data_IF_357114844968
#
_entry.id   IF_357114844968
#
_cell.length_a   1.000
_cell.length_b   1.000
_cell.length_c   1.000
_cell.angle_alpha   90.00
_cell.angle_beta   90.00
_cell.angle_gamma   90.00
#
_symmetry.space_group_name_H-M   'P 1'
#
loop_
_entity.id
_entity.type
_entity.pdbx_description
1 polymer ?
#
# COMPACT_ATOMS: atom_id res chain seq x y z
N UNK A 1 -13.95 2.92 -6.30
CA UNK A 1 -14.34 1.77 -4.98
C UNK A 1 -14.71 2.46 -4.41
N UNK A 2 -15.86 2.19 -3.83
CA UNK A 2 -16.64 2.98 -2.48
C UNK A 2 -15.91 3.18 -1.33
N UNK A 3 -14.86 1.65 -1.06
CA UNK A 3 -13.97 1.66 0.28
C UNK A 3 -13.01 3.06 0.17
N UNK A 4 -12.41 3.42 -0.71
CA UNK A 4 -11.27 4.08 -0.69
C UNK A 4 -12.38 5.47 -0.36
N UNK A 5 -13.20 5.81 -1.10
CA UNK A 5 -14.02 7.16 -0.52
C UNK A 5 -14.22 7.44 0.61
N UNK A 6 -14.76 5.95 1.54
CA UNK A 6 -14.83 6.09 3.10
C UNK A 6 -13.82 6.06 4.01
N UNK A 7 -12.77 5.46 3.32
CA UNK A 7 -11.19 5.53 4.30
C UNK A 7 -11.37 7.19 4.20
N UNK A 8 -11.19 7.71 3.07
CA UNK A 8 -10.87 8.93 2.74
C UNK A 8 -11.46 10.07 3.49
N UNK A 9 -12.68 10.12 3.57
CA UNK A 9 -13.72 10.69 4.35
C UNK A 9 -13.81 10.56 5.91
N UNK A 10 -13.12 9.09 6.36
CA UNK A 10 -13.52 9.45 7.96
C UNK A 10 -11.90 8.67 8.56
N UNK A 11 -11.34 8.01 8.00
CA UNK A 11 -9.77 7.96 8.81
C UNK A 11 -8.87 9.11 8.00
N UNK A 12 -8.67 9.70 6.88
CA UNK A 12 -7.78 10.54 6.00
C UNK A 12 -7.52 11.79 6.66
N UNK A 13 -9.07 12.09 6.51
CA UNK A 13 -9.63 13.55 7.09
C UNK A 13 -8.99 13.76 8.44
N UNK A 14 -9.35 13.11 9.93
CA UNK A 14 -8.88 12.76 10.99
C UNK A 14 -7.34 12.79 10.78
N UNK A 15 -6.75 11.89 10.45
CA UNK A 15 -5.64 11.52 10.76
C UNK A 15 -4.53 12.17 10.17
N UNK A 16 -4.62 12.93 8.85
CA UNK A 16 -3.92 13.71 8.05
C UNK A 16 -4.01 15.38 8.19
N UNK A 17 -4.72 15.90 9.27
CA UNK A 17 -5.05 17.18 9.22
C UNK A 17 -3.79 17.80 10.08
N UNK A 18 -3.30 18.86 9.01
CA UNK A 18 -2.32 19.72 9.31
C UNK A 18 -1.08 18.83 8.98
N UNK A 19 -1.38 17.69 8.16
CA UNK A 19 -0.17 16.53 8.08
C UNK A 19 1.50 16.86 8.00
N UNK A 20 0.88 18.59 6.98
CA UNK A 20 2.22 19.24 6.17
C UNK A 20 3.22 19.77 7.70
N UNK A 21 2.73 20.26 8.51
CA UNK A 21 3.78 20.46 9.80
C UNK A 21 4.13 19.49 10.42
N UNK A 22 3.48 18.37 10.87
CA UNK A 22 3.68 17.74 12.40
C UNK A 22 4.19 16.05 11.91
N UNK A 23 3.79 15.43 10.47
CA UNK A 23 3.44 14.21 10.19
C UNK A 23 4.53 13.56 9.90
N UNK A 24 5.49 13.96 9.49
CA UNK A 24 6.56 13.46 8.54
C UNK A 24 7.56 12.76 9.45
N UNK A 25 8.27 13.20 11.08
CA UNK A 25 8.46 12.06 11.59
C UNK A 25 7.81 10.97 12.50
N UNK A 26 6.29 10.77 12.13
CA UNK A 26 5.32 9.88 11.95
C UNK A 26 4.85 9.19 10.88
N UNK A 27 5.58 9.37 9.70
CA UNK A 27 4.67 8.61 8.82
C UNK A 27 4.48 7.19 8.89
N UNK A 28 5.66 6.60 9.80
CA UNK A 28 5.13 5.25 9.70
C UNK A 28 4.23 4.67 10.70
N UNK A 29 3.97 5.62 11.51
CA UNK A 29 2.85 5.09 12.35
C UNK A 29 1.41 5.66 11.82
N UNK A 30 1.42 6.81 10.92
CA UNK A 30 0.30 6.82 9.97
C UNK A 30 0.05 6.09 8.83
N UNK A 31 0.79 5.83 8.38
CA UNK A 31 1.08 4.36 7.15
C UNK A 31 0.25 3.09 7.48
N UNK A 32 0.79 2.59 9.10
CA UNK A 32 0.00 1.62 9.68
C UNK A 32 -1.32 1.03 9.88
N UNK A 33 -2.12 2.96 9.79
CA UNK A 33 -3.85 3.41 10.56
C UNK A 33 -4.28 2.80 8.65
N UNK A 34 -3.41 2.86 8.02
CA UNK A 34 -3.57 2.86 6.52
C UNK A 34 -4.06 1.14 6.15
N UNK A 35 -3.11 0.73 6.35
CA UNK A 35 -2.93 -1.11 6.46
C UNK A 35 -3.73 -1.84 7.29
N UNK A 36 -3.78 -1.22 8.25
CA UNK A 36 -4.60 -1.75 9.26
C UNK A 36 -6.23 -1.57 8.99
N UNK A 37 -6.82 -0.92 8.21
CA UNK A 37 -8.10 -0.12 7.69
C UNK A 37 -8.34 -1.55 6.75
N UNK A 38 -7.42 -2.02 6.06
CA UNK A 38 -7.93 -2.33 4.51
C UNK A 38 -7.37 -4.12 4.90
N UNK A 39 -6.33 -4.51 6.08
CA UNK A 39 -5.93 -5.91 6.57
C UNK A 39 -7.45 -6.53 7.49
N UNK A 40 -8.23 -5.00 7.71
CA UNK A 40 -9.40 -5.26 8.73
C UNK A 40 -10.66 -5.56 7.52
N UNK A 41 -10.94 -4.66 6.84
CA UNK A 41 -11.65 -4.97 5.36
C UNK A 41 -11.46 -5.67 5.02
N UNK A 42 -10.18 -6.64 4.34
CA UNK A 42 -10.11 -7.85 3.66
C UNK A 42 -10.02 -9.33 4.43
N UNK A 43 -9.96 -8.27 5.57
CA UNK A 43 -10.47 -10.23 6.22
C UNK A 43 -8.94 -10.46 6.86
N UNK A 44 -7.49 -9.78 6.53
CA UNK A 44 -5.78 -10.57 6.14
C UNK A 44 -5.56 -10.67 7.91
N UNK A 45 -4.46 -11.44 8.13
CA UNK A 45 -4.01 -11.79 9.22
C UNK A 45 -3.27 -10.69 9.69
N UNK A 46 -2.70 -10.00 10.94
CA UNK A 46 -1.71 -9.20 11.26
C UNK A 46 -0.55 -9.35 11.15
N UNK A 47 -0.15 -10.63 10.05
CA UNK A 47 1.18 -11.20 10.17
C UNK A 47 1.13 -10.88 8.68
N UNK A 48 0.41 -10.52 7.97
CA UNK A 48 0.62 -10.26 6.36
C UNK A 48 1.20 -9.06 6.12
N UNK A 49 2.37 -8.99 5.63
CA UNK A 49 3.15 -7.99 4.96
C UNK A 49 2.41 -6.47 4.57
N UNK A 50 3.02 -5.44 4.86
CA UNK A 50 2.21 -4.01 4.59
C UNK A 50 2.00 -4.33 3.01
N UNK A 51 3.39 -4.60 2.31
CA UNK A 51 3.42 -3.77 0.73
C UNK A 51 2.64 -4.75 0.09
N UNK A 52 2.40 -5.78 0.62
CA UNK A 52 1.30 -7.03 -0.06
C UNK A 52 -0.45 -6.27 0.01
N UNK A 53 -0.46 -5.88 0.80
CA UNK A 53 -1.82 -5.48 1.03
C UNK A 53 -2.05 -3.83 0.66
N UNK A 54 -0.64 -3.37 -0.14
CA UNK A 54 -0.74 -1.99 -0.54
C UNK A 54 -0.62 -2.33 -2.30
N UNK A 55 0.05 -3.63 -2.71
CA UNK A 55 0.62 -4.13 -3.74
C UNK A 55 -1.32 -4.64 -4.58
N UNK A 56 -1.44 -5.47 -3.78
CA UNK A 56 -3.29 -5.90 -3.88
C UNK A 56 -4.16 -4.98 -3.81
N UNK A 57 -4.31 -3.85 -3.37
CA UNK A 57 -5.00 -3.17 -3.30
C UNK A 57 -4.54 -1.71 -4.48
N UNK A 58 -3.60 -1.87 -4.97
CA UNK A 58 -2.84 -0.58 -5.60
C UNK A 58 -3.04 0.74 -4.92
N UNK A 59 -2.26 0.82 -3.71
CA UNK A 59 -2.64 1.69 -2.63
C UNK A 59 -0.97 2.28 -2.52
N UNK A 60 -0.89 3.63 -2.41
CA UNK A 60 0.27 4.30 -2.63
C UNK A 60 0.33 4.65 -1.17
N UNK A 61 1.88 4.63 -1.04
CA UNK A 61 2.11 5.04 0.73
C UNK A 61 0.68 6.50 1.30
N UNK A 62 0.95 6.26 2.35
CA UNK A 62 0.35 7.87 3.05
C UNK A 62 1.69 8.45 3.26
N UNK A 63 3.07 8.14 3.49
CA UNK A 63 3.93 8.53 3.08
C UNK A 63 3.77 10.38 1.48
N UNK A 64 3.47 9.50 0.90
CA UNK A 64 3.06 10.80 -0.21
C UNK A 64 2.20 11.51 0.04
N UNK A 65 1.10 11.40 0.55
CA UNK A 65 0.29 12.64 0.98
C UNK A 65 0.37 13.36 2.30
N UNK A 66 1.53 13.46 2.72
CA UNK A 66 2.39 13.99 3.74
C UNK A 66 2.94 14.76 3.24
N UNK A 67 4.20 14.05 2.43
CA UNK A 67 5.02 14.95 1.49
C UNK A 67 4.17 15.97 0.27
N UNK A 68 3.39 15.94 0.02
CA UNK A 68 2.42 16.81 -0.54
C UNK A 68 2.14 17.46 -0.14
N UNK A 69 1.37 17.87 1.25
CA UNK A 69 1.07 18.52 2.45
C UNK A 69 1.82 19.21 2.27
N UNK A 70 3.22 18.76 2.89
CA UNK A 70 4.44 19.70 3.38
C UNK A 70 4.57 20.45 2.29
N UNK A 71 5.35 19.75 0.72
CA UNK A 71 5.44 20.61 0.12
C UNK A 71 4.21 22.14 -0.21
N UNK A 72 3.34 21.74 -0.24
CA UNK A 72 2.22 22.74 -0.22
C UNK A 72 2.18 23.71 0.71
N UNK A 73 2.88 23.01 1.84
CA UNK A 73 2.71 24.44 3.03
C UNK A 73 4.11 25.19 2.57
N UNK A 74 5.76 24.87 2.02
CA UNK A 74 6.68 25.15 1.99
C UNK A 74 6.46 26.28 0.99
N UNK A 75 5.29 26.08 -0.28
CA UNK A 75 5.21 26.99 -1.33
C UNK A 75 4.31 28.08 -0.61
N UNK A 76 3.47 28.12 0.55
CA UNK A 76 2.86 28.74 1.12
C UNK A 76 4.15 29.91 2.06
N UNK A 77 4.77 29.19 2.62
CA UNK A 77 6.25 29.41 3.22
C UNK A 77 6.64 30.29 2.29
N UNK A 78 7.42 30.25 1.41
CA UNK A 78 7.77 31.14 0.23
C UNK A 78 7.17 32.40 -0.35
N UNK A 79 6.06 31.94 -0.05
CA UNK A 79 5.08 33.53 -0.67
C UNK A 79 4.66 34.38 0.44
N UNK A 80 5.10 33.94 1.20
CA UNK A 80 4.61 34.46 2.86
C UNK A 80 5.42 36.07 3.26
N UNK A 81 4.83 36.73 3.33
CA UNK A 81 5.90 38.44 3.57
C UNK A 81 6.19 38.23 4.67
N UNK A 82 7.89 38.38 4.96
CA UNK A 82 9.10 38.43 6.07
C UNK A 82 8.63 38.72 7.34
N UNK A 83 7.48 39.58 7.59
CA UNK A 83 6.74 39.91 9.27
C UNK A 83 5.64 38.94 9.10
N UNK A 84 5.26 38.06 8.35
CA UNK A 84 4.55 37.20 9.00
C UNK A 84 5.23 35.81 10.17
N UNK A 85 4.47 35.56 11.15
CA UNK A 85 5.19 34.57 11.91
C UNK A 85 5.79 33.16 11.48
N UNK A 86 4.96 32.23 10.97
CA UNK A 86 5.64 31.54 9.99
C UNK A 86 6.75 31.24 9.19
N UNK A 87 7.04 32.42 8.76
CA UNK A 87 7.66 32.85 7.31
C UNK A 87 8.89 32.74 8.67
N UNK A 88 8.83 33.85 9.82
CA UNK A 88 10.00 34.21 10.70
C UNK A 88 10.42 32.53 11.29
N UNK A 89 9.37 31.71 11.66
CA UNK A 89 10.09 30.70 12.51
C UNK A 89 10.40 29.74 11.39
N UNK A 90 10.04 29.77 10.27
CA UNK A 90 10.72 28.83 9.03
C UNK A 90 12.41 29.97 8.67
N UNK A 91 12.48 30.64 8.22
CA UNK A 91 13.51 31.49 8.43
C UNK A 91 14.98 31.01 9.36
N UNK A 92 14.41 30.72 10.67
CA UNK A 92 15.19 30.43 11.87
C UNK A 92 15.18 28.82 11.19
N UNK A 93 14.27 28.01 11.31
CA UNK A 93 15.15 27.01 11.25
C UNK A 93 15.64 26.38 9.91
N UNK A 94 15.66 27.17 8.58
CA UNK A 94 16.06 27.08 7.84
C UNK A 94 17.67 27.13 8.25
N UNK A 95 18.37 28.60 9.01
CA UNK A 95 19.39 28.82 9.16
C UNK A 95 19.68 27.91 10.06
N UNK A 96 18.88 26.77 10.95
CA UNK A 96 19.49 26.25 12.04
C UNK A 96 19.79 24.80 11.36
N UNK A 97 19.38 24.39 10.12
CA UNK A 97 19.35 23.15 9.66
C UNK A 97 20.55 23.32 8.92
N UNK A 98 21.16 24.75 8.38
CA UNK A 98 22.23 24.69 7.68
C UNK A 98 23.92 24.71 8.75
N UNK A 99 23.46 25.07 10.05
CA UNK A 99 24.93 24.26 10.97
C UNK A 99 24.74 23.35 11.81
N UNK A 100 24.44 22.11 11.23
CA UNK A 100 24.30 20.52 11.31
C UNK A 100 23.91 20.31 12.75
N UNK A 101 23.79 21.28 13.73
CA UNK A 101 23.58 20.62 15.37
C UNK A 101 22.01 19.96 15.95
N UNK A 102 21.29 19.88 14.61
CA UNK A 102 19.93 19.60 15.31
C UNK A 102 19.46 18.45 14.08
N UNK A 103 19.08 18.02 15.89
CA UNK A 103 17.90 16.29 15.47
C UNK A 103 17.15 17.06 14.11
N UNK A 104 16.95 16.09 13.01
CA UNK A 104 16.00 16.34 12.11
C UNK A 104 14.62 15.71 12.28
N UNK A 105 14.22 14.99 13.53
CA UNK A 105 12.63 14.62 13.96
C UNK A 105 12.46 15.85 14.29
N UNK A 106 13.38 17.06 15.09
CA UNK A 106 12.64 18.72 15.69
C UNK A 106 12.69 19.85 14.51
N UNK A 107 13.22 19.51 13.09
CA UNK A 107 13.39 20.90 12.34
C UNK A 107 12.69 20.33 11.13
N UNK A 108 11.60 21.36 10.94
CA UNK A 108 10.81 20.84 9.85
C UNK A 108 11.32 21.16 8.24
N UNK A 109 12.45 22.06 8.75
CA UNK A 109 13.79 22.60 7.20
C UNK A 109 14.05 21.65 6.81
N UNK A 110 14.77 21.10 7.88
CA UNK A 110 15.74 20.00 7.95
C UNK A 110 14.78 18.94 6.82
N UNK A 111 13.89 18.27 7.24
CA UNK A 111 13.10 17.35 6.95
C UNK A 111 12.78 17.51 5.42
N UNK A 112 12.41 18.57 4.88
CA UNK A 112 11.83 19.34 3.69
C UNK A 112 12.69 19.14 3.04
N UNK A 113 13.75 19.66 3.43
CA UNK A 113 15.62 19.71 2.33
C UNK A 113 15.82 17.75 2.42
N UNK A 114 15.61 17.39 3.26
CA UNK A 114 15.92 15.54 3.01
C UNK A 114 15.09 14.82 2.07
N UNK A 115 13.46 15.24 1.97
CA UNK A 115 12.79 14.60 1.25
C UNK A 115 13.27 15.76 -0.73
N UNK A 116 13.73 16.38 -0.24
CA UNK A 116 14.30 17.27 -1.99
C UNK A 116 15.61 16.45 -2.28
N UNK A 117 15.97 16.20 -1.04
CA UNK A 117 17.48 15.18 -1.80
C UNK A 117 16.84 13.48 -2.01
N UNK A 118 16.01 13.19 -1.12
CA UNK A 118 15.55 11.46 -1.52
C UNK A 118 14.66 11.53 -2.97
N UNK A 119 14.81 13.04 -3.46
CA UNK A 119 13.58 13.22 -4.81
C UNK A 119 14.40 14.08 -5.98
N UNK A 120 15.81 14.11 -5.71
CA UNK A 120 17.25 14.52 -7.05
C UNK A 120 16.43 15.59 -7.18
N UNK A 121 16.03 16.96 -5.98
CA UNK A 121 15.67 18.58 -5.98
C UNK A 121 16.39 18.94 -4.98
N UNK A 122 17.69 18.65 -4.47
CA UNK A 122 18.31 19.21 -3.94
C UNK A 122 18.20 21.03 -3.62
N UNK A 123 18.74 20.82 -5.56
CA UNK A 123 18.98 22.38 -6.04
C UNK A 123 18.04 23.37 -5.48
N UNK A 124 16.70 23.17 -5.44
CA UNK A 124 15.20 23.59 -4.99
C UNK A 124 15.52 24.25 -4.10
N UNK A 125 16.22 23.90 -3.04
CA UNK A 125 16.16 24.33 -1.73
C UNK A 125 17.04 25.70 -1.62
N UNK A 126 17.69 26.46 -2.36
CA UNK A 126 18.03 27.24 -2.59
C UNK A 126 17.56 28.42 -3.45
N UNK A 127 16.46 28.07 -4.19
CA UNK A 127 15.65 28.52 -4.94
C UNK A 127 14.50 29.40 -4.44
N UNK A 128 14.80 30.98 -4.96
CA UNK A 128 13.40 31.55 -3.99
C UNK A 128 12.41 31.91 -5.01
N UNK A 129 12.34 31.68 -6.09
CA UNK A 129 11.47 31.43 -7.11
C UNK A 129 10.35 30.87 -7.25
N UNK A 130 9.04 30.92 -6.93
CA UNK A 130 7.82 30.62 -6.68
C UNK A 130 7.81 29.74 -8.05
N UNK A 131 8.00 30.85 -9.22
CA UNK A 131 7.62 29.61 -10.29
C UNK A 131 8.04 28.61 -10.56
N UNK A 132 9.40 28.76 -10.37
CA UNK A 132 10.15 27.06 -10.77
C UNK A 132 9.58 26.18 -9.36
N UNK A 133 9.11 27.15 -7.97
CA UNK A 133 8.77 25.77 -7.43
C UNK A 133 7.43 24.99 -7.37
N UNK A 134 6.43 25.94 -8.24
CA UNK A 134 5.10 25.40 -8.23
C UNK A 134 5.08 24.42 -10.01
N UNK A 135 6.61 24.81 -10.63
CA UNK A 135 6.59 24.00 -11.83
C UNK A 135 7.14 22.10 -11.32
N UNK A 136 8.04 22.42 -10.37
CA UNK A 136 8.61 21.25 -10.09
C UNK A 136 7.73 20.46 -9.01
N UNK A 137 6.46 20.71 -8.48
CA UNK A 137 5.64 20.27 -7.94
C UNK A 137 5.18 18.87 -8.33
N UNK A 138 5.07 18.98 -9.35
CA UNK A 138 4.73 17.53 -10.19
C UNK A 138 5.42 16.72 -10.31
N UNK A 139 7.27 16.91 -10.81
CA UNK A 139 8.00 16.01 -10.68
C UNK A 139 8.25 15.52 -9.65
N UNK A 140 8.68 16.47 -8.34
CA UNK A 140 8.44 16.26 -7.40
C UNK A 140 7.35 14.98 -6.81
N UNK A 141 6.62 15.08 -6.66
CA UNK A 141 5.68 13.96 -6.20
C UNK A 141 5.73 12.68 -7.42
N UNK A 142 5.45 12.57 -8.79
CA UNK A 142 5.96 11.98 -9.12
C UNK A 142 7.02 10.97 -8.44
N UNK A 143 8.59 11.54 -8.79
CA UNK A 143 9.64 10.69 -8.44
C UNK A 143 9.23 9.87 -6.99
N UNK A 144 8.42 11.19 -6.00
CA UNK A 144 7.77 10.01 -4.76
C UNK A 144 7.35 9.43 -4.93
N UNK A 145 6.10 9.22 -6.00
CA UNK A 145 5.40 8.10 -5.92
C UNK A 145 6.23 6.47 -6.57
N UNK A 146 6.93 7.22 -7.45
CA UNK A 146 7.83 5.72 -8.24
C UNK A 146 8.93 5.48 -7.42
N UNK A 147 9.79 6.22 -6.36
CA UNK A 147 10.23 5.29 -5.33
C UNK A 147 9.73 4.94 -4.93
N UNK A 148 8.29 5.02 -4.30
CA UNK A 148 7.32 4.38 -2.67
C UNK A 148 7.45 3.11 -3.87
N UNK A 149 6.77 3.11 -5.10
CA UNK A 149 6.21 1.76 -5.57
C UNK A 149 7.20 1.08 -5.83
N UNK A 150 8.36 1.31 -6.31
CA UNK A 150 9.50 0.33 -6.61
C UNK A 150 9.84 -0.09 -4.85
N UNK A 151 9.72 0.61 -3.86
CA UNK A 151 10.19 0.16 -2.57
C UNK A 151 9.22 -0.88 -2.49
N UNK A 152 7.96 -0.83 -2.74
CA UNK A 152 7.15 -2.17 -2.24
C UNK A 152 7.22 -3.44 -3.22
N UNK A 153 7.62 -2.96 -4.74
CA UNK A 153 7.84 -3.81 -5.92
C UNK A 153 8.84 -4.97 -4.94
N UNK A 154 10.06 -3.97 -4.61
CA UNK A 154 11.67 -5.01 -4.73
C UNK A 154 11.41 -6.10 -3.48
N UNK A 155 10.50 -4.99 -2.26
CA UNK A 155 9.90 -5.64 -0.90
C UNK A 155 9.36 -7.43 -1.64
N UNK A 156 8.55 -6.79 -2.27
CA UNK A 156 7.55 -8.28 -3.33
C UNK A 156 8.53 -9.13 -3.41
N UNK A 157 9.58 -8.58 -4.60
CA UNK A 157 10.44 -9.38 -4.93
C UNK A 157 11.29 -9.90 -4.50
N UNK A 158 12.09 -9.38 -2.96
CA UNK A 158 12.93 -10.36 -2.08
C UNK A 158 12.11 -10.98 -1.27
N UNK A 159 10.87 -10.78 -1.05
CA UNK A 159 10.43 -11.79 0.11
C UNK A 159 10.05 -13.07 -0.42
N UNK A 160 10.45 -14.16 0.36
CA UNK A 160 9.57 -15.40 0.95
C UNK A 160 8.35 -15.65 0.91
N UNK A 161 7.66 -14.53 1.40
CA UNK A 161 6.48 -14.78 1.94
C UNK A 161 5.27 -15.18 1.40
N UNK A 162 5.24 -15.09 -0.10
CA UNK A 162 3.64 -15.29 -0.93
C UNK A 162 4.41 -15.45 -2.20
N UNK A 163 4.16 -16.70 -2.51
CA UNK A 163 4.22 -16.95 -3.78
C UNK A 163 2.88 -17.20 -4.70
N UNK A 164 1.82 -16.17 -4.38
CA UNK A 164 0.85 -15.82 -5.43
C UNK A 164 1.33 -15.21 -6.77
N UNK A 165 0.12 -15.21 -7.64
CA UNK A 165 0.59 -13.94 -8.91
C UNK A 165 0.01 -12.72 -8.05
N UNK A 166 1.31 -11.85 -8.47
CA UNK A 166 0.93 -10.64 -8.27
C UNK A 166 0.20 -9.52 -8.87
N UNK A 167 -0.53 -8.97 -8.04
CA UNK A 167 -1.34 -7.87 -8.92
C UNK A 167 -0.68 -6.98 -9.81
N UNK A 168 -0.37 -7.30 -11.26
CA UNK A 168 0.22 -7.08 -11.89
C UNK A 168 0.19 -5.38 -12.64
N UNK A 169 -0.84 -5.11 -12.33
CA UNK A 169 -1.86 -3.62 -12.68
C UNK A 169 -1.22 -2.57 -11.13
N UNK A 170 -0.79 -3.09 -10.20
CA UNK A 170 -0.12 -2.05 -8.41
C UNK A 170 0.60 -0.88 -9.07
N UNK A 171 1.53 -1.23 -10.21
CA UNK A 171 2.40 -0.20 -10.64
C UNK A 171 1.59 1.19 -11.62
N UNK A 172 0.59 0.82 -11.77
CA UNK A 172 -0.40 1.41 -12.34
C UNK A 172 -2.02 2.38 -11.11
N UNK A 173 -1.88 1.74 -10.16
CA UNK A 173 -2.21 2.16 -8.94
C UNK A 173 -3.81 1.40 -9.06
N UNK A 174 -3.67 0.26 -9.76
CA UNK A 174 -4.87 -0.15 -9.61
C UNK A 174 -5.47 -1.46 -8.85
N UNK A 175 -6.20 -1.49 -7.99
CA UNK A 175 -6.42 -2.65 -6.76
C UNK A 175 -6.46 -4.08 -8.35
N UNK A 176 -6.49 -5.10 -8.03
CA UNK A 176 -6.77 -6.78 -8.37
C UNK A 176 -8.00 -6.81 -8.77
N UNK A 177 -8.08 -7.09 -9.62
CA UNK A 177 -9.27 -7.25 -10.89
C UNK A 177 -10.64 -7.69 -10.04
N UNK A 178 -10.47 -9.01 -9.37
CA UNK A 178 -11.41 -10.05 -7.95
C UNK A 178 -12.22 -8.76 -6.99
N UNK A 179 -11.20 -7.79 -6.86
CA UNK A 179 -12.27 -6.62 -6.10
C UNK A 179 -13.41 -5.99 -6.63
N UNK A 180 -12.95 -5.91 -8.28
CA UNK A 180 -14.34 -5.37 -8.76
C UNK A 180 -15.40 -6.69 -9.18
N UNK A 181 -15.29 -7.77 -9.20
CA UNK A 181 -16.00 -8.51 -8.81
C UNK A 181 -17.53 -7.96 -8.41
N UNK A 182 -18.58 -8.14 -8.94
CA UNK A 182 -20.06 -8.47 -8.24
C UNK A 182 -20.49 -9.51 -7.43
N UNK A 183 -19.43 -9.56 -6.51
CA UNK A 183 -19.57 -10.82 -5.43
C UNK A 183 -20.05 -10.50 -4.09
N UNK A 184 -20.74 -11.02 -3.02
CA UNK A 184 -20.45 -10.74 -2.07
C UNK A 184 -19.10 -10.63 -1.20
N UNK A 185 -19.08 -9.60 0.09
CA UNK A 185 -17.61 -9.14 0.50
C UNK A 185 -17.15 -10.33 0.93
N UNK A 186 -17.56 -11.14 1.86
CA UNK A 186 -16.91 -12.44 2.53
C UNK A 186 -16.30 -13.31 0.98
N UNK A 187 -16.69 -13.33 -0.27
CA UNK A 187 -16.19 -13.89 -1.28
C UNK A 187 -14.47 -13.22 -1.61
N UNK A 188 -15.06 -11.71 -1.47
CA UNK A 188 -13.89 -10.78 -1.85
C UNK A 188 -12.49 -11.06 -0.72
N UNK A 189 -13.29 -11.37 0.50
CA UNK A 189 -12.17 -11.59 1.38
C UNK A 189 -11.40 -12.77 1.36
N UNK A 190 -12.62 -14.14 0.92
CA UNK A 190 -11.78 -14.99 1.06
C UNK A 190 -10.48 -15.33 -0.01
N UNK A 191 -11.31 -14.17 -1.43
CA UNK A 191 -9.81 -14.01 -2.26
C UNK A 191 -9.00 -13.64 -1.76
N UNK A 192 -8.86 -12.61 -0.92
CA UNK A 192 -7.69 -12.02 -0.88
C UNK A 192 -7.06 -12.77 -0.03
N UNK A 193 -7.74 -13.40 1.19
CA UNK A 193 -6.89 -14.19 2.00
C UNK A 193 -6.06 -15.49 1.29
N UNK A 194 -7.00 -16.06 0.21
CA UNK A 194 -5.88 -16.66 -0.35
C UNK A 194 -5.11 -16.33 -1.36
N UNK A 195 -4.90 -15.03 -2.10
CA UNK A 195 -4.24 -14.66 -2.64
C UNK A 195 -2.80 -13.58 -1.83
N UNK A 196 -3.24 -13.35 -0.84
CA UNK A 196 -1.95 -12.59 0.31
C UNK A 196 -1.87 -13.63 1.18
N UNK A 197 -2.12 -15.45 0.93
CA UNK A 197 -1.51 -16.19 1.81
C UNK A 197 0.14 -16.33 1.90
N UNK A 198 0.34 -16.76 2.92
CA UNK A 198 2.13 -17.11 3.28
C UNK A 198 1.97 -18.35 2.81
N UNK A 199 2.99 -18.77 2.45
CA UNK A 199 3.76 -19.98 1.88
C UNK A 199 4.41 -20.67 3.24
N UNK A 200 4.50 -20.64 3.73
CA UNK A 200 5.40 -21.26 5.25
C UNK A 200 3.62 -21.29 6.05
N UNK A 201 3.04 -20.30 6.44
CA UNK A 201 2.12 -20.05 7.41
C UNK A 201 0.80 -19.28 6.68
N UNK A 202 -0.67 -19.91 6.64
CA UNK A 202 -1.39 -19.01 6.17
C UNK A 202 -2.72 -19.34 7.03
N UNK A 203 -3.68 -18.57 7.49
CA UNK A 203 -4.99 -18.73 7.83
C UNK A 203 -5.93 -18.38 7.22
N UNK A 204 -7.23 -18.81 6.59
CA UNK A 204 -8.15 -18.60 5.84
C UNK A 204 -9.15 -19.06 6.89
N UNK A 205 -9.91 -17.83 7.19
CA UNK A 205 -11.58 -17.49 7.97
C UNK A 205 -12.42 -17.81 6.97
N UNK A 206 -13.22 -18.43 6.75
CA UNK A 206 -14.50 -18.68 6.07
C UNK A 206 -16.06 -18.54 7.03
N UNK A 207 -16.62 -18.12 7.07
CA UNK A 207 -17.72 -17.82 8.21
C UNK A 207 -17.19 -18.54 9.70
N UNK A 208 -16.63 -17.44 10.10
CA UNK A 208 -15.97 -18.26 11.54
C UNK A 208 -14.91 -18.90 11.72
N UNK A 209 -15.05 -20.22 10.37
CA UNK A 209 -14.36 -21.08 10.82
C UNK A 209 -12.41 -20.63 10.38
N UNK A 210 -11.87 -21.04 11.28
CA UNK A 210 -10.62 -20.41 11.15
C UNK A 210 -9.65 -21.44 10.35
N UNK A 211 -9.16 -22.24 9.55
CA UNK A 211 -8.43 -22.63 9.12
C UNK A 211 -6.73 -22.56 8.92
N UNK A 212 -6.26 -23.01 9.45
CA UNK A 212 -4.30 -23.10 9.26
C UNK A 212 -4.05 -23.99 8.57
N UNK A 213 -2.61 -23.29 8.10
CA UNK A 213 -1.73 -24.32 6.88
C UNK A 213 -0.77 -23.79 7.70
N UNK A 214 0.54 -24.90 8.15
CA UNK A 214 1.66 -25.00 8.19
C UNK A 214 2.45 -25.65 7.62
N UNK A 215 3.52 -25.25 6.48
CA UNK A 215 4.37 -25.91 5.39
C UNK A 215 5.28 -27.06 6.30
N UNK A 216 5.24 -27.36 7.32
CA UNK A 216 6.13 -28.01 8.38
C UNK A 216 5.84 -29.21 8.06
N UNK A 217 4.42 -29.54 8.04
CA UNK A 217 3.88 -30.72 8.21
C UNK A 217 3.66 -31.28 6.58
N UNK A 218 3.27 -32.74 6.41
CA UNK A 218 3.04 -33.51 5.32
C UNK A 218 1.46 -32.93 5.33
N UNK A 219 0.70 -33.42 4.17
CA UNK A 219 -0.33 -33.11 4.03
C UNK A 219 -1.28 -34.62 4.88
N UNK A 220 -2.03 -34.39 5.77
CA UNK A 220 -2.91 -35.19 6.16
C UNK A 220 -4.15 -35.90 5.15
N UNK A 221 -4.47 -34.77 4.22
CA UNK A 221 -5.38 -35.23 3.26
C UNK A 221 -5.62 -36.00 2.10
N UNK A 222 -4.04 -36.06 1.74
CA UNK A 222 -3.16 -36.38 0.83
C UNK A 222 -2.17 -37.31 1.05
N UNK A 223 -2.16 -38.59 0.71
CA UNK A 223 -0.93 -39.53 1.00
C UNK A 223 0.06 -39.37 0.27
N UNK A 224 0.31 -38.44 -0.10
CA UNK A 224 1.64 -37.97 -1.79
C UNK A 224 2.96 -37.76 -0.82
N UNK A 225 2.72 -37.05 0.59
CA UNK A 225 3.97 -37.34 1.47
C UNK A 225 3.97 -35.42 1.10
N UNK A 226 3.93 -34.86 0.37
CA UNK A 226 4.09 -33.40 -0.25
C UNK A 226 3.60 -32.56 1.44
N UNK A 227 3.89 -31.32 1.70
CA UNK A 227 4.29 -30.65 3.01
C UNK A 227 2.67 -29.65 2.40
N UNK A 228 1.89 -29.37 3.75
CA UNK A 228 0.79 -29.10 3.73
C UNK A 228 0.70 -27.35 3.53
N UNK A 229 0.25 -27.04 2.78
CA UNK A 229 -0.15 -25.93 2.16
C UNK A 229 -1.46 -25.33 1.44
N UNK A 230 -1.84 -24.06 1.60
CA UNK A 230 -3.13 -23.23 0.86
C UNK A 230 -3.04 -23.57 -0.70
N UNK A 231 -1.72 -23.32 -1.19
CA UNK A 231 -1.61 -23.87 -2.83
C UNK A 231 -1.33 -25.21 -2.99
N UNK A 232 -0.92 -25.90 -2.28
CA UNK A 232 -1.24 -27.16 -2.10
C UNK A 232 -2.70 -27.95 -2.37
N UNK A 233 -3.67 -27.16 -1.20
CA UNK A 233 -4.77 -27.50 -1.15
C UNK A 233 -5.38 -27.33 -2.32
N UNK A 234 -5.42 -25.91 -3.07
CA UNK A 234 -6.29 -25.70 -4.13
C UNK A 234 -5.45 -25.91 -5.47
N UNK A 235 -4.03 -26.04 -5.50
CA UNK A 235 -3.28 -26.27 -6.46
C UNK A 235 -2.77 -28.06 -7.33
N UNK A 236 -2.83 -28.45 -6.04
CA UNK A 236 -1.80 -29.87 -6.64
C UNK A 236 -3.01 -30.90 -5.65
N UNK A 237 -3.42 -30.73 -4.62
CA UNK A 237 -4.08 -31.82 -4.10
C UNK A 237 -5.03 -32.64 -4.55
N UNK A 238 -4.87 -34.07 -4.84
CA UNK A 238 -5.26 -34.72 -5.37
C UNK A 238 -6.88 -35.24 -5.00
N UNK A 239 -6.89 -35.07 -3.59
CA UNK A 239 -8.22 -35.63 -2.87
C UNK A 239 -9.17 -34.31 -3.46
N UNK A 240 -8.84 -33.26 -3.51
CA UNK A 240 -9.90 -31.72 -3.60
C UNK A 240 -9.52 -31.50 -5.65
N UNK A 241 -9.04 -32.71 -6.39
CA UNK A 241 -9.14 -32.49 -7.86
C UNK A 241 -10.88 -32.92 -8.52
N UNK A 242 -11.49 -33.18 -7.97
CA UNK A 242 -13.12 -33.17 -8.35
C UNK A 242 -13.38 -32.07 -8.64
N UNK A 243 -13.38 -31.47 -7.21
CA UNK A 243 -13.80 -29.83 -6.67
C UNK A 243 -13.26 -28.80 -7.60
N UNK A 244 -11.84 -29.04 -8.07
CA UNK A 244 -11.15 -28.24 -9.06
C UNK A 244 -11.54 -28.25 -10.21
N UNK A 245 -12.07 -29.72 -10.63
CA UNK A 245 -12.69 -29.19 -12.13
C UNK A 245 -14.01 -28.65 -11.97
N UNK A 246 -14.75 -29.36 -11.22
CA UNK A 246 -15.83 -28.76 -10.94
C UNK A 246 -16.30 -27.22 -11.23
N UNK A 247 -15.03 -26.42 -10.54
CA UNK A 247 -14.88 -25.32 -10.39
C UNK A 247 -14.60 -24.30 -11.97
N UNK A 248 -13.72 -25.43 -12.40
CA UNK A 248 -13.41 -24.85 -13.76
C UNK A 248 -14.14 -25.02 -14.61
N UNK A 249 -15.08 -26.38 -14.80
CA UNK A 249 -15.95 -26.73 -15.86
C UNK A 249 -17.31 -25.50 -15.37
N UNK A 250 -17.88 -25.25 -14.35
CA UNK A 250 -18.28 -24.20 -13.71
C UNK A 250 -18.20 -22.79 -14.47
N UNK A 251 -16.97 -22.55 -14.60
CA UNK A 251 -16.23 -21.04 -14.82
C UNK A 251 -16.70 -21.32 -16.76
N UNK A 252 -16.34 -22.15 -17.49
CA UNK A 252 -16.39 -22.64 -18.69
C UNK A 252 -17.74 -22.01 -19.09
N UNK A 253 -18.55 -23.26 -18.39
CA UNK A 253 -20.18 -23.12 -18.46
C UNK A 253 -21.19 -21.81 -19.00
N UNK A 254 -20.06 -20.90 -18.16
CA UNK A 254 -20.84 -19.41 -18.07
C UNK A 254 -19.80 -18.58 -18.58
N UNK A 255 -18.78 -19.19 -19.31
CA UNK A 255 -18.28 -17.92 -20.30
C UNK A 255 -18.47 -18.68 -22.01
N UNK A 256 -19.36 -19.43 -21.78
CA UNK A 256 -19.68 -20.16 -23.48
C UNK A 256 -20.88 -19.30 -23.63
N UNK A 257 -21.10 -18.47 -24.17
CA UNK A 257 -22.53 -17.72 -24.88
C UNK A 257 -23.70 -19.04 -25.36
N UNK A 258 -24.93 -19.11 -24.66
CA UNK A 258 -26.21 -19.63 -25.08
C UNK A 258 -25.91 -20.27 -26.63
N UNK A 259 -25.38 -21.08 -27.46
CA UNK A 259 -25.86 -21.32 -28.68
C UNK A 259 -27.26 -21.20 -28.89
N UNK A 260 -27.81 -20.53 -29.55
CA UNK A 260 -28.65 -20.38 -30.04
C UNK A 260 -29.66 -21.76 -30.58
N UNK A 261 -30.29 -23.18 -30.47
CA UNK A 261 -30.41 -24.02 -31.21
C UNK A 261 -31.52 -23.06 -32.66
N UNK A 262 -30.83 -23.43 -33.25
CA UNK A 262 -31.92 -23.29 -34.87
C UNK A 262 -32.43 -24.69 -35.14
#
# INVERSE_FOLDING_TARGET
>A
SSWFRLFSASIESTSLYAAGIWAFPHFEKLERVQVRAFKSLLGLTRNCPDYIVRLELGLLHTKHRICKSMYDWWLRLESMDASRLPKICYSQLKALAGRGEVDIRYNWAHQMKTLLDETELSDLWETTDLATLKKNKKIFLNRLSDSLRTQDADRARLSSYNVAPRNYSSPSGQCAGYLSFPVPLYAKRLLAQVRTAGSSYSRVTLSRIVNIFYSSSSCSICNTGELVSLSHLLGRCPIIRSERRRLEDDEIGRTLPAGNPA
#
